data_IF_726865015308
#
_entry.id   IF_726865015308
#
_cell.length_a   1.000
_cell.length_b   1.000
_cell.length_c   1.000
_cell.angle_alpha   90.00
_cell.angle_beta   90.00
_cell.angle_gamma   90.00
#
_symmetry.space_group_name_H-M   'P 1'
#
loop_
_entity.id
_entity.type
_entity.pdbx_description
1 polymer ?
#
# COMPACT_ATOMS: atom_id res chain seq x y z
N UNK A 1 33.21 -9.01 5.97
CA UNK A 1 32.21 -9.07 7.66
C UNK A 1 31.08 -8.17 7.01
N UNK A 2 30.19 -9.42 6.70
CA UNK A 2 28.64 -8.51 6.07
C UNK A 2 28.16 -8.28 7.76
N UNK A 3 27.35 -7.05 7.22
CA UNK A 3 26.74 -6.55 8.92
C UNK A 3 25.68 -7.62 8.81
N UNK A 4 25.22 -8.15 9.72
CA UNK A 4 24.20 -9.03 10.29
C UNK A 4 22.85 -7.69 10.25
N UNK A 5 22.72 -6.30 9.94
CA UNK A 5 21.42 -5.68 10.27
C UNK A 5 20.91 -5.71 8.99
N UNK A 6 19.73 -6.02 9.65
CA UNK A 6 18.09 -5.86 8.78
C UNK A 6 18.19 -4.68 7.86
N UNK A 7 18.10 -4.96 6.48
CA UNK A 7 17.98 -3.83 6.30
C UNK A 7 16.68 -2.65 6.18
N UNK A 8 16.81 -1.26 6.67
CA UNK A 8 15.83 -0.15 6.52
C UNK A 8 14.88 -0.50 6.05
N UNK A 9 13.36 -1.37 6.21
CA UNK A 9 12.55 -1.28 5.43
C UNK A 9 11.90 -0.43 4.70
N UNK A 10 12.29 0.50 5.04
CA UNK A 10 12.01 1.98 4.19
C UNK A 10 12.91 2.23 3.36
N UNK A 11 14.12 1.91 3.51
CA UNK A 11 14.89 2.03 2.40
C UNK A 11 14.74 1.07 1.38
N UNK A 12 14.41 0.21 1.54
CA UNK A 12 14.10 -1.03 0.50
C UNK A 12 12.78 -0.71 -0.27
N UNK A 13 12.04 -0.18 0.43
CA UNK A 13 10.60 -0.09 -0.61
C UNK A 13 10.97 1.24 -1.49
N UNK A 14 11.98 2.12 -0.97
CA UNK A 14 11.96 3.04 -1.60
C UNK A 14 12.79 2.74 -3.15
N UNK A 15 14.05 2.14 -2.83
CA UNK A 15 14.71 1.61 -3.72
C UNK A 15 14.41 0.55 -4.20
N UNK A 16 13.64 -0.26 -3.94
CA UNK A 16 12.57 -0.85 -4.96
C UNK A 16 11.56 0.08 -6.07
N UNK A 17 11.10 1.06 -5.61
CA UNK A 17 10.27 1.90 -6.45
C UNK A 17 10.71 2.51 -7.24
N UNK A 18 12.14 2.92 -7.36
CA UNK A 18 12.90 3.45 -7.90
C UNK A 18 13.24 2.82 -9.01
N UNK A 19 13.38 1.31 -9.34
CA UNK A 19 13.77 0.62 -10.34
C UNK A 19 12.49 -0.51 -10.71
N UNK A 20 11.56 -0.51 -10.50
CA UNK A 20 10.30 -0.86 -10.97
C UNK A 20 9.32 -0.57 -11.10
N UNK A 21 8.23 -0.77 -11.92
CA UNK A 21 6.81 0.12 -11.78
C UNK A 21 5.83 -0.42 -11.41
N UNK A 22 5.99 -1.43 -10.69
CA UNK A 22 4.61 -1.93 -9.77
C UNK A 22 5.22 -2.90 -8.73
N UNK A 23 4.15 -2.42 -7.80
CA UNK A 23 5.09 -3.48 -6.34
C UNK A 23 3.72 -3.99 -5.90
N UNK A 24 3.93 -5.15 -4.95
CA UNK A 24 2.49 -5.77 -4.38
C UNK A 24 3.15 -6.62 -3.27
N UNK A 25 2.63 -6.17 -2.05
CA UNK A 25 2.70 -6.52 -0.85
C UNK A 25 1.63 -7.03 -0.50
N UNK A 26 2.06 -8.16 0.30
CA UNK A 26 1.24 -8.91 1.04
C UNK A 26 1.51 -9.39 2.07
N UNK A 27 1.22 -8.90 3.40
CA UNK A 27 0.98 -9.06 4.49
C UNK A 27 1.02 -10.23 5.51
N UNK A 28 1.51 -11.04 5.74
CA UNK A 28 1.00 -11.98 6.94
C UNK A 28 0.87 -11.61 8.40
N UNK A 29 0.31 -12.49 8.77
CA UNK A 29 0.04 -11.97 10.30
C UNK A 29 1.29 -12.96 11.00
N UNK A 30 1.80 -11.90 11.78
CA UNK A 30 3.15 -11.95 12.40
C UNK A 30 2.64 -12.41 13.83
N UNK A 31 2.91 -13.16 14.27
CA UNK A 31 2.63 -13.62 15.90
C UNK A 31 2.88 -12.95 17.50
N UNK A 32 4.04 -12.17 17.18
CA UNK A 32 4.47 -11.21 18.36
C UNK A 32 3.74 -9.99 18.21
N UNK A 33 2.44 -10.09 16.84
CA UNK A 33 2.20 -8.62 16.71
C UNK A 33 1.13 -8.53 17.16
N UNK A 34 0.34 -7.49 17.85
CA UNK A 34 -1.13 -7.38 17.93
C UNK A 34 -1.71 -7.27 16.53
N UNK A 35 -2.89 -7.58 16.30
CA UNK A 35 -3.66 -6.98 15.05
C UNK A 35 -4.10 -5.50 15.19
N UNK A 36 -4.58 -4.80 16.34
CA UNK A 36 -4.74 -4.16 16.56
C UNK A 36 -3.20 -2.51 16.09
N UNK A 37 -2.32 -3.28 16.58
CA UNK A 37 -1.45 -2.35 16.25
C UNK A 37 -0.85 -1.48 14.90
N UNK A 38 -0.32 -0.54 14.86
CA UNK A 38 0.02 0.34 13.29
C UNK A 38 1.18 -0.56 12.72
N UNK A 39 1.18 -1.54 12.20
CA UNK A 39 2.03 -2.80 12.02
C UNK A 39 2.19 -2.58 10.38
N UNK A 40 3.27 -2.53 9.74
CA UNK A 40 3.38 -2.42 8.44
C UNK A 40 4.72 -2.79 7.98
N UNK A 41 5.41 -4.01 7.51
CA UNK A 41 6.35 -3.96 6.68
C UNK A 41 7.41 -4.19 7.58
N UNK A 42 7.14 -4.56 8.71
CA UNK A 42 8.25 -4.63 10.10
C UNK A 42 8.51 -3.73 10.70
N UNK A 43 7.74 -2.66 10.60
CA UNK A 43 7.81 -1.64 11.48
C UNK A 43 6.16 -1.10 12.40
N UNK A 44 6.39 -0.41 13.24
CA UNK A 44 4.96 0.22 14.24
C UNK A 44 5.09 1.98 14.21
N UNK A 45 3.89 2.24 14.31
CA UNK A 45 3.55 3.92 14.23
C UNK A 45 4.50 4.55 13.41
N UNK A 46 4.73 3.98 12.05
CA UNK A 46 4.86 4.82 10.97
C UNK A 46 4.07 5.30 10.29
N UNK A 47 4.81 6.86 9.95
CA UNK A 47 3.98 7.51 9.01
C UNK A 47 3.43 7.27 7.48
N UNK A 48 2.89 6.40 7.26
CA UNK A 48 3.33 5.89 5.46
C UNK A 48 2.79 7.06 4.29
N UNK A 49 1.95 7.69 4.42
CA UNK A 49 1.97 8.47 3.47
C UNK A 49 2.79 9.99 2.77
N UNK A 50 3.89 10.00 3.47
CA UNK A 50 5.29 10.93 2.42
C UNK A 50 6.18 10.12 1.78
N UNK A 51 6.12 8.49 2.84
CA UNK A 51 6.81 7.27 2.15
C UNK A 51 6.33 7.00 0.79
N UNK A 52 4.81 6.42 1.04
CA UNK A 52 4.13 5.95 -0.71
C UNK A 52 4.61 7.37 -1.39
N UNK A 53 4.32 8.71 -0.86
CA UNK A 53 4.34 9.62 -2.28
C UNK A 53 5.67 9.71 -2.77
N UNK A 54 6.53 9.63 -1.76
CA UNK A 54 7.81 9.85 -2.19
C UNK A 54 8.44 8.44 -3.05
N UNK A 55 7.56 7.30 -3.02
CA UNK A 55 7.84 5.78 -3.89
C UNK A 55 7.32 6.69 -5.65
N UNK A 56 5.71 6.94 -4.96
CA UNK A 56 5.42 7.90 -6.66
C UNK A 56 5.65 8.60 -7.18
N UNK A 57 6.73 9.65 -6.42
CA UNK A 57 6.97 10.45 -7.23
C UNK A 57 8.38 10.07 -7.98
N UNK A 58 9.05 8.89 -7.84
CA UNK A 58 9.82 8.28 -9.17
C UNK A 58 9.14 7.85 -10.37
N UNK A 59 10.05 8.29 -10.93
CA UNK A 59 9.74 8.62 -12.69
C UNK A 59 9.14 7.37 -13.47
N UNK A 60 9.22 5.76 -12.83
CA UNK A 60 9.23 4.27 -13.22
C UNK A 60 7.90 3.87 -12.42
N UNK A 61 7.77 4.50 -11.75
CA UNK A 61 6.39 3.59 -10.52
C UNK A 61 5.24 4.31 -10.37
N UNK A 62 4.30 3.18 -11.08
CA UNK A 62 3.07 3.69 -11.02
C UNK A 62 1.59 2.81 -10.72
N UNK A 63 2.21 1.66 -9.78
CA UNK A 63 1.41 0.86 -9.19
C UNK A 63 2.09 0.37 -7.69
N UNK A 64 0.91 0.50 -6.63
CA UNK A 64 1.43 -0.01 -5.31
C UNK A 64 -0.37 -0.65 -5.04
N UNK A 65 0.38 -1.72 -4.69
CA UNK A 65 -0.94 -2.87 -3.99
C UNK A 65 -0.60 -3.24 -2.56
N UNK A 66 -1.35 -2.83 -1.64
CA UNK A 66 -1.09 -3.46 -0.40
C UNK A 66 -2.29 -4.49 -0.06
N UNK A 67 -1.72 -5.87 0.60
CA UNK A 67 -2.67 -7.03 1.11
C UNK A 67 -2.19 -6.66 2.58
N UNK A 68 -3.29 -5.92 3.54
CA UNK A 68 -2.76 -6.52 4.88
C UNK A 68 -3.87 -6.47 6.01
N UNK A 69 -4.30 -7.44 5.71
CA UNK A 69 -5.61 -7.86 6.30
C UNK A 69 -5.77 -7.84 7.53
N UNK A 70 -4.45 -8.20 8.40
CA UNK A 70 -4.02 -8.49 10.11
C UNK A 70 -3.87 -7.36 10.89
N UNK A 71 -3.50 -5.93 9.82
CA UNK A 71 -3.10 -4.40 10.82
C UNK A 71 -3.47 -3.53 9.93
N UNK A 72 -4.84 -3.23 10.03
CA UNK A 72 -5.69 -2.64 9.70
C UNK A 72 -5.42 -0.79 9.77
N UNK A 73 -4.99 -0.69 10.74
CA UNK A 73 -4.25 0.78 11.56
C UNK A 73 -3.35 0.81 11.12
N UNK A 74 -2.92 0.59 10.11
CA UNK A 74 -1.45 0.61 9.69
C UNK A 74 -0.92 2.06 8.58
N UNK A 75 -2.57 2.15 7.87
CA UNK A 75 -2.99 3.85 7.57
C UNK A 75 -3.47 4.16 8.36
N UNK A 76 -3.41 5.15 8.74
CA UNK A 76 -4.08 6.51 9.67
C UNK A 76 -4.93 6.73 8.70
N UNK A 77 -6.34 7.04 9.12
CA UNK A 77 -7.01 8.29 8.46
C UNK A 77 -6.54 9.70 7.84
N UNK A 78 -5.17 10.17 8.46
CA UNK A 78 -4.97 11.25 7.72
C UNK A 78 -3.72 10.91 6.76
N UNK A 79 -3.14 9.54 7.02
CA UNK A 79 -2.37 9.19 5.97
C UNK A 79 -3.16 8.64 4.59
N UNK A 80 -4.40 8.00 4.76
CA UNK A 80 -5.26 7.84 3.79
C UNK A 80 -5.71 9.29 3.07
N UNK A 81 -6.03 10.19 3.89
CA UNK A 81 -6.76 11.65 3.29
C UNK A 81 -5.78 12.12 2.65
N UNK A 82 -4.31 12.36 3.15
CA UNK A 82 -3.06 12.75 2.14
C UNK A 82 -2.70 12.36 0.78
N UNK A 83 -3.44 10.73 1.24
CA UNK A 83 -2.69 10.01 -0.26
C UNK A 83 -3.91 10.15 -1.37
N UNK A 84 -4.86 10.36 -0.62
CA UNK A 84 -6.42 10.85 -1.34
C UNK A 84 -6.58 12.19 -1.88
N UNK A 85 -5.69 12.95 -1.59
CA UNK A 85 -5.36 13.93 -2.34
C UNK A 85 -4.06 14.09 -2.95
N UNK A 86 -3.01 13.74 -2.83
CA UNK A 86 -1.48 14.41 -3.16
C UNK A 86 -1.64 13.40 -4.43
N UNK A 87 -1.71 11.80 -4.17
CA UNK A 87 -1.75 10.70 -5.19
C UNK A 87 -2.06 11.48 -6.64
N UNK A 88 -3.66 12.15 -7.35
CA UNK A 88 -3.99 12.33 -7.82
C UNK A 88 -2.85 13.65 -8.71
N UNK A 89 -2.47 14.11 -7.84
CA UNK A 89 -1.41 15.41 -8.52
C UNK A 89 -0.27 15.26 -8.81
N UNK A 90 0.48 13.60 -8.47
CA UNK A 90 1.61 13.40 -8.98
C UNK A 90 1.66 12.86 -10.70
N UNK A 91 0.68 12.80 -11.50
CA UNK A 91 0.20 12.65 -12.72
C UNK A 91 0.61 11.31 -13.02
N UNK A 92 -0.76 10.69 -14.17
CA UNK A 92 -0.73 9.52 -14.95
C UNK A 92 -0.93 7.96 -14.35
N UNK A 93 -1.75 7.28 -13.89
CA UNK A 93 -1.83 6.12 -14.12
C UNK A 93 -1.31 5.50 -12.45
N UNK A 94 -1.30 6.47 -11.32
CA UNK A 94 -1.06 5.71 -10.07
C UNK A 94 -2.10 4.84 -9.64
N UNK A 95 -1.79 3.63 -9.53
CA UNK A 95 -3.10 2.12 -8.90
C UNK A 95 -2.44 2.66 -7.49
N UNK A 96 -3.65 2.85 -7.05
CA UNK A 96 -3.03 2.27 -5.50
C UNK A 96 -4.12 1.72 -4.97
N UNK A 97 -3.90 0.33 -4.34
CA UNK A 97 -4.72 -0.67 -3.17
C UNK A 97 -4.05 -1.48 -1.71
N UNK A 98 -5.57 -0.54 -1.27
CA UNK A 98 -5.12 -1.64 0.62
C UNK A 98 -6.29 -2.12 0.62
N UNK A 99 -6.24 -3.36 1.14
CA UNK A 99 -7.28 -3.95 1.65
C UNK A 99 -6.92 -3.67 3.62
N UNK A 100 -8.22 -3.58 3.97
CA UNK A 100 -8.32 -3.69 5.80
C UNK A 100 -10.37 -3.79 5.87
N UNK A 101 -10.32 -4.48 7.15
CA UNK A 101 -11.27 -4.51 7.69
C UNK A 101 -12.56 -3.55 7.87
N UNK A 102 -12.05 -2.18 8.22
CA UNK A 102 -13.39 -1.24 8.50
C UNK A 102 -13.51 0.09 8.13
N UNK A 103 -13.43 -0.16 6.47
CA UNK A 103 -13.89 1.01 5.60
C UNK A 103 -15.01 0.69 4.81
N UNK A 104 -15.74 1.48 5.21
CA UNK A 104 -16.80 1.10 3.95
C UNK A 104 -16.60 2.82 2.54
N UNK A 105 -16.51 2.43 2.09
CA UNK A 105 -15.93 3.51 0.64
C UNK A 105 -17.28 3.42 0.10
N UNK A 106 -17.69 4.58 0.19
CA UNK A 106 -18.60 5.57 -1.28
C UNK A 106 -17.96 5.97 -2.04
N UNK A 107 -17.76 4.96 -2.52
CA UNK A 107 -16.96 5.80 -3.95
C UNK A 107 -17.78 4.85 -5.70
N UNK A 108 -17.91 5.91 -6.26
CA UNK A 108 -18.48 5.44 -7.84
C UNK A 108 -17.09 5.67 -8.64
N UNK A 109 -17.05 4.16 -9.81
CA UNK A 109 -16.22 3.92 -10.40
C UNK A 109 -16.07 5.14 -11.70
N UNK A 110 -14.96 5.54 -11.95
CA UNK A 110 -14.02 6.07 -13.47
C UNK A 110 -12.77 6.26 -13.63
N UNK A 111 -12.91 6.37 -14.81
CA UNK A 111 -12.02 6.34 -15.57
C UNK A 111 -10.19 6.37 -15.62
N UNK A 112 -10.04 7.00 -13.86
CA UNK A 112 -8.44 6.91 -13.95
C UNK A 112 -8.25 6.21 -12.26
N UNK A 113 -8.49 5.41 -11.97
CA UNK A 113 -8.61 4.92 -10.57
C UNK A 113 -7.71 4.59 -9.24
N UNK A 114 -8.52 5.39 -8.60
CA UNK A 114 -8.23 5.18 -7.15
C UNK A 114 -9.71 3.93 -6.69
N UNK A 115 -9.27 2.77 -5.79
CA UNK A 115 -10.50 1.93 -5.51
C UNK A 115 -9.81 0.95 -4.23
N UNK A 116 -10.40 1.20 -3.41
CA UNK A 116 -10.63 -0.17 -2.67
C UNK A 116 -11.95 -1.06 -2.72
N UNK A 117 -11.27 -2.00 -2.83
CA UNK A 117 -12.28 -3.08 -3.09
C UNK A 117 -12.37 -4.15 -2.20
N UNK A 118 -13.44 -4.86 -1.46
CA UNK A 118 -13.89 -6.14 -0.88
C UNK A 118 -14.05 -6.93 -1.83
N UNK A 119 -13.44 -7.88 -1.73
CA UNK A 119 -14.23 -9.52 -2.41
C UNK A 119 -14.26 -9.87 -1.08
N UNK A 120 -15.35 -10.58 -0.71
CA UNK A 120 -15.46 -11.79 0.18
C UNK A 120 -15.20 -13.06 -0.87
N UNK A 121 -14.18 -14.03 -0.29
CA UNK A 121 -14.01 -15.13 -0.56
C UNK A 121 -15.12 -16.02 -1.79
N UNK A 122 -14.98 -15.96 -2.77
CA UNK A 122 -15.86 -16.52 -3.93
C UNK A 122 -14.97 -16.58 -5.03
N UNK A 123 -14.71 -16.90 -5.91
CA UNK A 123 -14.42 -16.93 -7.80
C UNK A 123 -13.12 -15.76 -8.00
N UNK A 124 -12.05 -15.99 -8.60
CA UNK A 124 -11.09 -15.25 -9.50
C UNK A 124 -11.93 -15.61 -10.56
N UNK A 125 -12.79 -14.84 -11.50
CA UNK A 125 -12.66 -15.74 -13.28
C UNK A 125 -11.45 -14.29 -13.95
N UNK A 126 -10.63 -14.89 -14.66
CA UNK A 126 -9.51 -14.12 -15.41
C UNK A 126 -10.74 -13.58 -17.41
N UNK A 127 -10.73 -12.33 -17.12
CA UNK A 127 -11.02 -11.57 -18.11
C UNK A 127 -9.72 -11.82 -18.98
N UNK A 128 -10.63 -12.83 -20.25
CA UNK A 128 -9.34 -12.76 -21.51
C UNK A 128 -10.23 -11.66 -22.32
N UNK A 129 -9.22 -10.84 -23.53
CA UNK A 129 -9.50 -10.03 -24.71
C UNK A 129 -10.47 -10.63 -25.09
#
# INVERSE_FOLDING_TARGET
MYSNECPDPVKVLQNLSSHIGSLSINQRRCSEVHTEANHFFGLNDVYWAPIFLHMFSHLKFDTLCIKNCFYTNYLSDESARILREELPMLGNKVLYRVTGEFYKPNYTMNERSVTATYFDDSYSTRVKR
#
